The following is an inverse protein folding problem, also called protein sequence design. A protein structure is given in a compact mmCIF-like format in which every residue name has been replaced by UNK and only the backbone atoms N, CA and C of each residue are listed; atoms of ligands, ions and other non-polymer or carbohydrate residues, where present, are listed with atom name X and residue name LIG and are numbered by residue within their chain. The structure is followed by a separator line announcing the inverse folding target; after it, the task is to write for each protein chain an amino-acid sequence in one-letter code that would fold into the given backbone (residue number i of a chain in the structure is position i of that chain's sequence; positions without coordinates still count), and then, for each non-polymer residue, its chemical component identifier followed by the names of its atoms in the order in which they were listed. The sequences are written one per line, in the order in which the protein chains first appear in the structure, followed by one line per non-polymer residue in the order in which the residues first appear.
data_IF_496101462098
#
_entry.id   IF_496101462098
#
_cell.length_a   1.000
_cell.length_b   1.000
_cell.length_c   1.000
_cell.angle_alpha   90.00
_cell.angle_beta   90.00
_cell.angle_gamma   90.00
#
_symmetry.space_group_name_H-M   'P 1'
#
loop_
_entity.id
_entity.type
_entity.pdbx_description
1 polymer ?
#
# COMPACT_ATOMS: atom_id res chain seq x y z
N UNK A 1 -16.82 -4.07 -1.56
CA UNK A 1 -15.87 -4.89 -1.99
C UNK A 1 -14.30 -5.07 -1.32
N UNK A 2 -13.37 -5.94 -1.46
CA UNK A 2 -12.69 -6.49 -0.71
C UNK A 2 -11.60 -6.74 -1.74
N UNK A 3 -10.19 -6.11 -1.46
CA UNK A 3 -9.42 -6.40 -2.77
C UNK A 3 -8.60 -6.62 -1.88
N UNK A 4 -8.03 -8.19 -2.40
CA UNK A 4 -6.82 -8.88 -2.04
C UNK A 4 -5.39 -9.15 -2.76
N UNK A 5 -4.43 -9.71 -2.25
CA UNK A 5 -2.82 -9.66 -2.82
C UNK A 5 -2.35 -10.89 -2.96
N UNK A 6 -2.22 -11.39 -3.86
CA UNK A 6 -1.75 -12.74 -3.47
C UNK A 6 -0.31 -12.78 -2.92
N UNK A 7 0.25 -14.28 -2.56
CA UNK A 7 2.16 -13.39 -1.83
C UNK A 7 2.26 -15.32 -2.26
N UNK A 8 3.53 -15.40 -1.98
CA UNK A 8 4.05 -16.91 -1.71
C UNK A 8 5.05 -17.18 -3.08
N UNK A 9 6.13 -17.93 -2.85
CA UNK A 9 6.81 -18.24 -3.87
C UNK A 9 6.84 -18.66 -5.24
N UNK A 10 7.65 -18.61 -6.34
CA UNK A 10 7.69 -19.04 -7.57
C UNK A 10 7.14 -20.24 -7.80
N UNK A 11 6.25 -20.91 -8.57
CA UNK A 11 5.44 -22.36 -8.44
C UNK A 11 4.64 -22.50 -7.82
N UNK A 12 4.61 -21.86 -6.46
CA UNK A 12 3.70 -22.44 -4.78
C UNK A 12 2.55 -22.07 -5.74
N UNK A 13 1.94 -21.77 -6.78
CA UNK A 13 0.27 -22.62 -7.39
C UNK A 13 -0.48 -20.92 -7.21
N UNK A 14 0.05 -19.76 -6.76
CA UNK A 14 -0.97 -18.20 -6.78
C UNK A 14 -1.67 -18.39 -8.08
N UNK A 15 -1.30 -18.30 -8.86
CA UNK A 15 -1.95 -18.37 -10.30
C UNK A 15 -2.92 -19.43 -10.64
N UNK A 16 -2.47 -20.66 -10.26
CA UNK A 16 -3.31 -21.95 -10.11
C UNK A 16 -4.46 -21.38 -9.17
N UNK A 17 -4.35 -21.17 -8.02
CA UNK A 17 -5.66 -20.88 -6.80
C UNK A 17 -6.29 -19.71 -7.13
N UNK A 18 -5.48 -18.55 -8.13
CA UNK A 18 -6.48 -17.41 -8.42
C UNK A 18 -7.29 -17.92 -9.85
N UNK A 19 -6.76 -18.51 -10.46
CA UNK A 19 -7.59 -19.40 -11.69
C UNK A 19 -8.95 -20.26 -11.32
N UNK A 20 -8.25 -21.30 -10.36
CA UNK A 20 -9.60 -21.80 -9.46
C UNK A 20 -10.47 -20.98 -8.95
N UNK A 21 -10.27 -19.82 -7.92
CA UNK A 21 -11.44 -19.36 -7.20
C UNK A 21 -12.26 -18.43 -8.36
N UNK A 22 -11.40 -17.48 -9.34
CA UNK A 22 -12.10 -16.82 -10.98
C UNK A 22 -12.58 -17.30 -11.60
N UNK A 23 -12.30 -18.71 -12.26
CA UNK A 23 -12.47 -18.99 -13.55
C UNK A 23 -11.62 -18.10 -14.89
N UNK A 24 -10.87 -17.34 -14.19
CA UNK A 24 -10.05 -16.60 -15.37
C UNK A 24 -8.25 -16.39 -15.08
N UNK A 25 -7.71 -16.74 -16.23
CA UNK A 25 -6.11 -16.70 -16.35
C UNK A 25 -5.88 -15.12 -16.03
N UNK A 26 -4.93 -15.09 -15.29
CA UNK A 26 -4.16 -14.00 -14.93
C UNK A 26 -3.05 -14.05 -15.70
N UNK A 27 -2.29 -14.71 -16.15
CA UNK A 27 -1.51 -14.60 -16.60
C UNK A 27 -1.50 -14.44 -18.27
N UNK A 28 -1.24 -13.07 -18.82
CA UNK A 28 -1.48 -12.41 -20.05
C UNK A 28 -1.19 -12.12 -21.04
N UNK A 29 0.95 -12.35 -20.35
CA UNK A 29 1.60 -12.32 -21.71
C UNK A 29 2.02 -13.22 -22.25
N UNK A 30 2.38 -13.16 -23.57
CA UNK A 30 3.15 -14.86 -24.31
C UNK A 30 4.08 -14.89 -23.81
N UNK A 31 4.68 -14.21 -22.94
CA UNK A 31 6.08 -13.97 -22.04
C UNK A 31 6.00 -14.74 -21.19
N UNK A 32 4.67 -14.72 -20.00
CA UNK A 32 4.18 -15.07 -19.15
C UNK A 32 4.02 -16.83 -19.27
N UNK A 33 3.06 -16.89 -20.46
CA UNK A 33 2.79 -18.10 -20.99
C UNK A 33 4.06 -18.96 -20.83
N UNK A 34 5.26 -18.85 -21.95
CA UNK A 34 5.93 -18.78 -22.37
C UNK A 34 7.53 -19.18 -21.09
N UNK A 35 7.28 -19.25 -19.71
CA UNK A 35 7.93 -19.08 -18.96
C UNK A 35 7.55 -19.55 -17.80
N UNK A 36 6.06 -19.61 -18.23
CA UNK A 36 5.38 -20.00 -16.61
C UNK A 36 5.35 -19.64 -15.55
N UNK A 37 5.75 -18.24 -15.46
CA UNK A 37 6.00 -17.44 -14.25
C UNK A 37 5.04 -16.19 -14.33
N UNK A 38 4.31 -15.72 -13.91
CA UNK A 38 4.12 -13.94 -13.70
C UNK A 38 4.85 -13.17 -13.47
N UNK A 39 5.11 -12.25 -14.37
CA UNK A 39 5.75 -10.90 -14.77
C UNK A 39 5.46 -9.65 -14.06
N UNK A 40 4.44 -9.29 -14.26
CA UNK A 40 3.38 -8.62 -14.06
C UNK A 40 2.24 -8.73 -13.24
N UNK A 41 1.69 -7.74 -12.77
CA UNK A 41 0.48 -7.74 -11.63
C UNK A 41 -0.63 -7.98 -12.58
N UNK A 42 -1.12 -9.14 -12.35
CA UNK A 42 -2.43 -9.95 -12.69
C UNK A 42 -3.65 -9.34 -11.82
N UNK A 43 -5.24 -8.83 -12.27
CA UNK A 43 -6.37 -8.62 -12.33
C UNK A 43 -7.12 -9.01 -12.86
N UNK A 44 -7.98 -9.99 -11.64
CA UNK A 44 -9.47 -10.47 -11.49
C UNK A 44 -10.54 -10.65 -10.36
N UNK A 45 -11.21 -10.97 -10.56
CA UNK A 45 -12.52 -10.82 -9.20
C UNK A 45 -13.08 -12.10 -9.49
N UNK A 46 -14.04 -12.15 -8.36
CA UNK A 46 -14.70 -12.80 -8.40
C UNK A 46 -16.11 -12.43 -7.55
N UNK A 47 -17.24 -13.11 -7.66
CA UNK A 47 -18.58 -12.37 -7.25
C UNK A 47 -19.07 -13.74 -6.18
N UNK A 48 -19.22 -13.07 -4.82
CA UNK A 48 -19.88 -14.61 -4.13
C UNK A 48 -21.09 -14.25 -3.26
N UNK A 49 -22.55 -14.22 -3.38
CA UNK A 49 -23.50 -13.49 -2.37
C UNK A 49 -23.56 -12.36 -2.58
N UNK A 50 -23.56 -11.12 -3.60
CA UNK A 50 -23.21 -10.12 -3.68
C UNK A 50 -22.32 -9.32 -2.97
N UNK A 51 -21.23 -9.73 -3.11
CA UNK A 51 -19.56 -9.51 -2.79
C UNK A 51 -18.85 -9.99 -3.44
N UNK A 52 -18.31 -8.59 -3.90
CA UNK A 52 -17.07 -8.83 -5.03
C UNK A 52 -15.62 -8.53 -4.32
N UNK A 53 -14.85 -9.81 -4.40
CA UNK A 53 -13.48 -9.98 -4.05
C UNK A 53 -12.31 -9.94 -5.34
N UNK A 54 -11.99 -8.48 -5.21
CA UNK A 54 -11.15 -8.29 -6.38
C UNK A 54 -9.66 -8.96 -5.83
N UNK A 55 -8.84 -9.77 -6.92
CA UNK A 55 -7.48 -10.30 -6.45
C UNK A 55 -6.43 -9.39 -7.48
N UNK A 56 -5.22 -9.31 -6.68
CA UNK A 56 -4.32 -8.33 -7.35
C UNK A 56 -3.14 -9.62 -7.15
N UNK A 57 -2.97 -10.44 -8.93
CA UNK A 57 -1.85 -11.82 -8.84
C UNK A 57 -0.98 -11.10 -8.61
N UNK A 58 0.51 -11.18 -7.82
CA UNK A 58 1.67 -10.61 -8.11
C UNK A 58 2.63 -12.10 -8.49
N UNK A 59 3.71 -11.19 -8.93
CA UNK A 59 5.15 -11.94 -9.08
C UNK A 59 5.05 -13.09 -8.09
N UNK A 60 6.17 -14.16 -8.24
CA UNK A 60 6.65 -14.65 -7.24
C UNK A 60 8.25 -14.90 -7.36
N UNK A 61 8.66 -14.51 -7.97
CA UNK A 61 10.27 -14.29 -8.68
C UNK A 61 10.78 -12.80 -7.88
N UNK A 62 11.81 -12.95 -7.42
CA UNK A 62 13.02 -12.66 -6.86
C UNK A 62 13.05 -11.20 -7.76
N UNK A 63 13.13 -11.20 -8.84
CA UNK A 63 13.37 -10.03 -9.43
C UNK A 63 12.28 -9.33 -10.04
N UNK A 64 10.73 -9.28 -10.13
CA UNK A 64 9.86 -8.76 -9.73
C UNK A 64 9.00 -8.44 -8.40
N UNK A 65 10.24 -8.65 -7.19
CA UNK A 65 9.80 -8.04 -6.05
C UNK A 65 9.46 -6.40 -5.83
N UNK A 66 9.38 -5.39 -6.81
CA UNK A 66 9.00 -4.45 -7.23
C UNK A 66 7.61 -4.50 -7.39
N UNK A 67 6.95 -5.24 -8.44
CA UNK A 67 5.82 -5.52 -8.85
C UNK A 67 5.17 -6.12 -7.61
N UNK A 68 5.28 -7.31 -7.11
CA UNK A 68 4.91 -7.60 -5.75
C UNK A 68 4.89 -6.51 -4.43
N UNK A 69 5.51 -6.46 -4.16
CA UNK A 69 5.35 -5.05 -3.38
C UNK A 69 4.43 -3.62 -3.47
N UNK A 70 3.98 -3.35 -5.15
CA UNK A 70 3.16 -2.34 -5.15
C UNK A 70 2.02 -3.46 -5.78
N UNK A 71 1.84 -4.65 -5.68
CA UNK A 71 0.62 -5.19 -5.83
C UNK A 71 0.18 -4.89 -3.98
N UNK A 72 0.79 -4.96 -3.47
CA UNK A 72 0.15 -5.04 -2.19
C UNK A 72 -0.30 -3.44 -1.81
N UNK A 73 -0.29 -2.91 -2.47
CA UNK A 73 -0.37 -1.46 -1.97
C UNK A 73 -2.04 -1.32 -2.08
N UNK A 74 -2.44 -0.53 -1.17
CA UNK A 74 -4.00 -0.35 -0.21
C UNK A 74 -4.73 -1.65 -0.57
N UNK A 75 -4.41 -3.05 -0.14
CA UNK A 75 -5.09 -4.18 -0.09
C UNK A 75 -5.60 -4.66 0.97
N UNK A 76 -6.71 -5.46 1.04
CA UNK A 76 -7.71 -5.41 2.74
C UNK A 76 -7.03 -6.86 3.48
N UNK A 77 -5.90 -7.48 2.55
CA UNK A 77 -5.34 -8.87 3.04
C UNK A 77 -4.67 -9.47 1.60
N UNK A 78 -4.21 -10.92 2.54
CA UNK A 78 -3.54 -11.47 1.65
C UNK A 78 -4.11 -13.10 1.34
N UNK A 79 -4.01 -13.66 0.19
CA UNK A 79 -3.78 -14.69 0.27
C UNK A 79 -2.30 -15.24 0.07
N UNK A 80 -1.91 -16.04 0.72
CA UNK A 80 -0.27 -16.70 0.98
C UNK A 80 -0.26 -17.98 0.75
N UNK A 81 0.05 -18.39 -0.84
CA UNK A 81 0.26 -19.86 -1.37
C UNK A 81 1.58 -20.58 -1.01
N UNK A 82 1.31 -21.79 -0.15
CA UNK A 82 2.67 -22.60 0.30
C UNK A 82 2.36 -23.44 -1.11
N UNK A 83 3.29 -24.08 -1.44
CA UNK A 83 3.45 -25.36 -1.80
C UNK A 83 3.60 -26.40 -1.04
N UNK A 84 2.70 -27.46 -0.57
CA UNK A 84 3.23 -28.57 0.70
C UNK A 84 4.09 -29.36 0.48
N UNK A 85 4.35 -29.59 -0.52
CA UNK A 85 5.75 -30.28 -0.62
C UNK A 85 7.01 -29.79 -0.06
N UNK A 86 7.03 -28.83 -0.83
CA UNK A 86 8.12 -27.32 -1.18
C UNK A 86 8.20 -26.98 0.04
N UNK A 87 7.13 -26.69 1.07
CA UNK A 87 7.20 -25.85 2.16
C UNK A 87 7.18 -24.30 2.22
N UNK A 88 8.18 -24.15 3.21
CA UNK A 88 8.75 -22.46 3.43
C UNK A 88 9.86 -22.13 2.82
N UNK A 89 9.74 -21.41 1.88
CA UNK A 89 11.20 -20.96 1.12
C UNK A 89 11.50 -19.28 1.22
N UNK A 90 12.70 -19.24 0.81
CA UNK A 90 13.47 -18.03 1.21
C UNK A 90 12.46 -16.77 0.57
N UNK A 91 11.94 -16.96 -0.52
CA UNK A 91 11.03 -16.26 -1.28
C UNK A 91 9.79 -16.12 -0.15
N UNK A 92 9.32 -17.01 0.16
CA UNK A 92 7.91 -16.69 1.70
C UNK A 92 8.29 -15.76 2.12
N UNK A 93 9.89 -16.33 2.86
CA UNK A 93 10.17 -15.30 3.91
C UNK A 93 10.26 -13.71 3.71
N UNK A 94 10.69 -13.44 2.33
CA UNK A 94 10.30 -11.93 1.60
C UNK A 94 9.56 -11.42 1.65
N UNK A 95 8.35 -12.37 1.07
CA UNK A 95 6.82 -11.63 1.15
C UNK A 95 6.14 -11.89 2.13
N UNK A 96 6.69 -12.55 3.29
CA UNK A 96 5.83 -12.40 4.93
C UNK A 96 6.90 -11.59 5.29
N UNK A 97 7.62 -10.81 5.26
CA UNK A 97 8.55 -9.54 6.19
C UNK A 97 7.95 -8.60 5.86
N UNK A 98 7.80 -8.59 3.74
CA UNK A 98 7.23 -7.23 3.11
C UNK A 98 5.95 -6.92 3.80
N UNK A 99 5.23 -8.13 3.81
CA UNK A 99 3.76 -8.02 4.39
C UNK A 99 3.39 -7.45 5.46
N UNK A 100 4.05 -7.88 7.09
CA UNK A 100 4.31 -7.07 8.40
C UNK A 100 4.77 -6.63 8.22
N UNK A 101 6.10 -6.08 7.60
CA UNK A 101 6.31 -4.50 7.92
C UNK A 101 5.47 -3.41 7.09
N UNK A 102 4.82 -3.99 6.07
CA UNK A 102 3.40 -2.83 6.14
C UNK A 102 2.06 -3.11 6.75
N UNK A 103 2.37 -3.88 7.74
CA UNK A 103 1.05 -4.06 8.56
C UNK A 103 0.05 -4.23 7.90
N UNK A 104 -0.15 -5.19 6.99
CA UNK A 104 -1.59 -6.41 6.17
C UNK A 104 -1.28 -7.39 7.54
N UNK A 105 -2.83 -7.22 7.91
CA UNK A 105 -3.05 -8.09 9.17
C UNK A 105 -3.49 -9.17 9.17
N UNK A 106 -4.07 -9.29 7.81
CA UNK A 106 -5.51 -10.08 7.82
C UNK A 106 -4.73 -11.48 6.61
N UNK A 107 -4.48 -12.55 6.72
CA UNK A 107 -3.46 -13.67 5.90
C UNK A 107 -4.36 -14.71 5.74
N UNK A 108 -4.91 -15.11 4.53
CA UNK A 108 -5.69 -16.37 4.12
C UNK A 108 -4.09 -17.61 3.52
N UNK A 109 -3.93 -18.60 4.42
CA UNK A 109 -2.46 -19.05 4.16
C UNK A 109 -3.59 -20.39 3.17
N UNK A 110 -2.80 -20.80 2.15
CA UNK A 110 -3.65 -21.89 1.09
C UNK A 110 -2.25 -22.69 0.69
N UNK A 111 -2.25 -23.65 1.75
CA UNK A 111 -1.43 -24.83 1.49
C UNK A 111 -1.68 -25.80 0.07
N UNK A 112 -1.08 -25.50 -1.07
CA UNK A 112 -1.23 -26.06 -2.08
C UNK A 112 -0.33 -27.55 -2.80
N UNK A 113 -1.00 -27.93 -3.61
CA UNK A 113 -0.94 -29.56 -3.90
C UNK A 113 -0.62 -30.34 -2.93
N UNK A 114 -1.35 -30.56 -2.26
CA UNK A 114 -2.24 -31.70 -0.64
C UNK A 114 -2.28 -32.97 -1.49
N UNK A 115 -2.78 -32.64 -2.99
CA UNK A 115 -2.73 -34.00 -3.50
C UNK A 115 -1.17 -35.47 -3.96
N UNK A 116 -0.51 -33.89 -4.29
CA UNK A 116 1.26 -34.71 -4.09
C UNK A 116 1.92 -35.45 -2.70
N UNK A 117 0.93 -35.00 -1.66
CA UNK A 117 1.56 -35.68 -0.48
C UNK A 117 1.11 -36.78 0.06
N UNK A 118 2.35 -37.94 0.45
CA UNK A 118 2.21 -39.25 0.52
C UNK A 118 1.76 -39.08 2.41
N UNK A 119 1.84 -38.30 3.15
CA UNK A 119 1.79 -38.10 4.25
C UNK A 119 1.27 -36.73 5.26
N UNK A 120 0.39 -36.76 6.10
CA UNK A 120 -0.39 -35.37 6.56
C UNK A 120 0.61 -34.16 7.05
N UNK A 121 -0.04 -33.19 5.93
CA UNK A 121 0.77 -31.96 6.01
C UNK A 121 1.00 -31.27 7.34
N UNK A 122 2.53 -31.31 7.92
CA UNK A 122 3.10 -30.59 8.94
C UNK A 122 2.53 -29.17 8.91
N UNK A 123 1.97 -28.51 9.62
CA UNK A 123 1.54 -27.41 10.26
C UNK A 123 2.06 -26.76 11.07
N UNK A 124 2.77 -27.47 12.05
CA UNK A 124 3.54 -27.01 13.06
C UNK A 124 4.36 -25.84 12.89
N UNK A 125 5.26 -25.77 12.00
CA UNK A 125 6.38 -24.97 11.65
C UNK A 125 5.62 -23.35 10.91
N UNK A 126 4.82 -23.50 10.25
CA UNK A 126 4.09 -22.33 10.12
C UNK A 126 2.86 -21.95 11.10
N UNK A 127 1.82 -22.57 11.89
CA UNK A 127 1.41 -22.18 12.90
C UNK A 127 2.95 -21.55 14.27
N UNK A 128 3.96 -22.29 14.56
CA UNK A 128 4.94 -21.44 15.49
C UNK A 128 5.20 -20.50 14.86
N UNK A 129 5.51 -20.15 13.80
CA UNK A 129 5.77 -18.80 12.87
C UNK A 129 5.03 -17.80 13.44
N UNK A 130 3.67 -18.05 12.42
CA UNK A 130 2.36 -16.94 13.04
C UNK A 130 1.88 -17.02 14.19
N UNK A 131 2.07 -17.71 15.30
CA UNK A 131 1.91 -17.68 16.92
C UNK A 131 2.81 -16.14 17.56
N UNK A 132 4.18 -16.51 16.76
CA UNK A 132 5.26 -15.46 17.12
C UNK A 132 4.95 -13.93 16.35
N UNK A 133 3.74 -13.56 15.95
CA UNK A 133 3.28 -12.28 15.42
C UNK A 133 2.23 -12.17 15.71
N UNK A 134 1.91 -11.81 16.62
CA UNK A 134 0.16 -11.74 17.56
C UNK A 134 -0.59 -10.64 16.90
N UNK A 135 0.32 -9.84 15.67
CA UNK A 135 -0.69 -9.04 15.21
C UNK A 135 -1.39 -9.55 13.87
N UNK A 136 -1.24 -10.64 13.60
CA UNK A 136 -1.42 -11.06 12.31
C UNK A 136 -3.02 -12.34 12.92
N UNK A 137 -3.74 -11.98 11.76
CA UNK A 137 -5.00 -12.90 12.11
C UNK A 137 -5.20 -13.64 10.47
N UNK A 138 -5.39 -14.71 10.67
CA UNK A 138 -4.75 -15.79 10.15
C UNK A 138 -5.88 -17.05 9.54
N UNK A 139 -5.57 -17.30 8.53
CA UNK A 139 -6.45 -18.96 8.44
C UNK A 139 -5.96 -19.72 7.86
N UNK A 140 -5.61 -21.36 7.71
CA UNK A 140 -4.68 -22.07 6.74
C UNK A 140 -6.07 -22.93 6.52
N UNK A 141 -5.54 -23.26 4.97
CA UNK A 141 -6.64 -23.84 4.19
C UNK A 141 -5.94 -25.15 3.42
N UNK A 142 -6.52 -25.99 3.16
CA UNK A 142 -5.44 -26.67 1.97
C UNK A 142 -6.30 -27.11 1.16
N UNK A 143 -5.43 -26.91 -0.23
CA UNK A 143 -6.03 -26.87 -1.71
C UNK A 143 -5.47 -28.31 -2.83
N UNK A 144 -6.05 -28.55 -3.20
CA UNK A 144 -5.67 -29.54 -4.24
C UNK A 144 -6.31 -28.97 -5.74
N UNK A 145 -6.16 -28.56 -6.55
CA UNK A 145 -6.82 -28.41 -8.14
C UNK A 145 -7.42 -29.67 -8.21
N UNK A 146 -7.25 -31.03 -7.96
CA UNK A 146 -8.44 -31.88 -8.82
C UNK A 146 -9.44 -31.92 -7.44
N UNK A 147 -9.11 -31.92 -6.16
CA UNK A 147 -10.33 -32.22 -5.01
C UNK A 147 -11.30 -30.99 -4.23
N UNK A 148 -11.05 -30.17 -4.53
CA UNK A 148 -11.40 -29.02 -3.89
C UNK A 148 -12.36 -28.14 -4.08
N UNK A 149 -13.15 -28.14 -3.44
CA UNK A 149 -14.51 -27.12 -3.76
C UNK A 149 -14.64 -26.05 -4.22
N UNK A 150 -15.02 -24.98 -4.96
CA UNK A 150 -14.67 -24.27 -5.49
C UNK A 150 -15.52 -22.85 -4.43
N UNK A 151 -17.36 -23.48 -4.35
CA UNK A 151 -18.03 -22.52 -3.96
C UNK A 151 -17.36 -22.62 -2.17
N UNK A 152 -17.21 -23.67 -1.69
CA UNK A 152 -16.83 -23.87 -0.29
C UNK A 152 -15.33 -22.89 0.04
N UNK A 153 -14.57 -22.75 -1.24
CA UNK A 153 -13.46 -21.68 -0.89
C UNK A 153 -13.64 -20.13 -1.20
N UNK A 154 -14.74 -20.05 -2.19
CA UNK A 154 -15.47 -18.53 -2.28
C UNK A 154 -15.78 -18.23 -0.76
N UNK A 155 -16.89 -19.15 -0.21
CA UNK A 155 -17.15 -18.91 0.86
C UNK A 155 -16.27 -18.53 2.00
N UNK A 156 -15.21 -19.39 2.58
CA UNK A 156 -14.16 -19.37 3.38
C UNK A 156 -13.43 -18.03 2.88
N UNK A 157 -12.88 -17.23 2.10
CA UNK A 157 -12.58 -16.34 1.95
C UNK A 157 -13.40 -15.12 1.88
N UNK A 158 -14.86 -14.91 1.56
CA UNK A 158 -15.64 -14.35 2.09
C UNK A 158 -16.19 -13.74 3.19
N UNK A 159 -16.10 -15.01 4.18
CA UNK A 159 -16.51 -15.17 5.55
C UNK A 159 -14.66 -14.82 6.62
N UNK A 160 -13.60 -15.10 5.85
CA UNK A 160 -12.47 -14.51 6.68
C UNK A 160 -12.42 -13.15 6.31
N UNK A 161 -12.89 -12.41 5.18
CA UNK A 161 -12.05 -11.06 5.09
C UNK A 161 -13.90 -9.72 5.05
N UNK A 162 -13.73 -10.68 6.35
CA UNK A 162 -15.22 -9.24 7.09
C UNK A 162 -14.61 -8.05 6.57
N UNK A 163 -14.92 -7.13 6.22
CA UNK A 163 -14.62 -5.68 5.81
C UNK A 163 -14.10 -5.64 7.47
N UNK A 164 -13.26 -5.04 7.80
CA UNK A 164 -12.92 -4.06 8.42
C UNK A 164 -12.23 -3.08 7.79
N UNK A 165 -12.49 -1.69 8.44
CA UNK A 165 -12.00 -0.20 8.12
C UNK A 165 -10.33 -0.24 7.77
N UNK A 166 -10.27 -0.18 6.63
CA UNK A 166 -8.83 0.05 6.61
C UNK A 166 -8.81 1.63 6.88
N UNK A 167 -7.65 1.97 8.15
CA UNK A 167 -7.19 3.06 8.04
C UNK A 167 -6.48 3.86 6.56
N UNK A 168 -6.28 3.79 5.46
CA UNK A 168 -5.96 4.27 4.68
C UNK A 168 -6.47 5.33 4.21
N UNK A 169 -5.46 6.79 4.20
CA UNK A 169 -6.07 7.56 3.48
C UNK A 169 -6.55 7.42 2.28
N UNK A 170 -7.33 8.49 2.27
CA UNK A 170 -7.91 8.63 0.69
C UNK A 170 -7.26 9.15 -0.47
N UNK A 171 -6.98 7.77 -1.35
CA UNK A 171 -5.98 7.86 -2.03
C UNK A 171 -6.14 6.36 -2.92
N UNK A 172 -5.18 6.97 -4.03
CA UNK A 172 -5.08 5.83 -5.45
C UNK A 172 -4.08 6.02 -5.78
N UNK A 173 -3.08 4.93 -5.48
CA UNK A 173 -2.26 4.64 -6.37
C UNK A 173 -2.35 4.09 -8.14
N UNK A 174 -1.47 5.10 -8.47
CA UNK A 174 -1.68 4.36 -10.25
C UNK A 174 -0.78 2.82 -10.21
N UNK A 175 -1.39 1.69 -10.72
CA UNK A 175 -0.45 0.45 -10.78
C UNK A 175 -0.57 0.26 -12.47
N UNK A 176 -1.15 0.29 -12.96
CA UNK A 176 -1.38 0.46 -14.32
C UNK A 176 -1.75 2.09 -15.55
N UNK A 177 -1.33 2.11 -16.37
CA UNK A 177 -1.41 3.02 -17.53
C UNK A 177 -1.83 2.81 -18.82
N UNK A 178 -2.63 2.59 -19.71
CA UNK A 178 -2.52 2.34 -21.00
C UNK A 178 -3.55 2.98 -22.17
N UNK A 179 -3.89 3.37 -23.42
CA UNK A 179 -4.72 3.99 -23.99
C UNK A 179 -5.41 2.42 -24.62
N UNK A 180 -6.76 2.66 -24.53
CA UNK A 180 -7.53 2.01 -25.49
C UNK A 180 -8.10 2.71 -26.41
N UNK A 181 -8.33 2.05 -27.78
CA UNK A 181 -9.56 2.28 -28.85
C UNK A 181 -10.93 3.25 -28.56
N UNK A 182 -10.89 3.90 -29.13
CA UNK A 182 -12.66 4.80 -28.54
C UNK A 182 -12.40 5.29 -27.12
N UNK A 183 -11.92 4.77 -26.03
CA UNK A 183 -11.72 5.27 -24.88
C UNK A 183 -10.77 6.28 -24.73
N UNK A 184 -9.50 6.41 -25.12
CA UNK A 184 -8.03 7.13 -24.87
C UNK A 184 -7.45 6.64 -23.58
N UNK A 185 -7.18 7.49 -22.94
CA UNK A 185 -6.09 7.12 -21.91
C UNK A 185 -6.90 6.27 -20.39
N UNK A 186 -6.74 5.64 -20.32
CA UNK A 186 -6.95 4.76 -18.94
C UNK A 186 -6.13 4.29 -17.73
N UNK A 187 -6.50 4.65 -16.98
CA UNK A 187 -5.79 4.22 -15.73
C UNK A 187 -6.10 3.71 -14.77
N UNK A 188 -5.36 2.81 -14.14
CA UNK A 188 -6.22 1.64 -12.88
C UNK A 188 -5.43 1.59 -11.79
N UNK A 189 -6.35 1.74 -10.42
CA UNK A 189 -5.26 1.34 -9.02
C UNK A 189 -6.66 1.00 -8.06
N UNK A 190 -5.62 0.62 -6.92
CA UNK A 190 -7.02 0.01 -5.76
C UNK A 190 -7.16 1.97 -5.18
N UNK A 191 -8.71 2.23 -4.98
CA UNK A 191 -8.93 3.25 -4.70
C UNK A 191 -8.71 3.06 -2.87
N UNK A 192 -8.76 3.79 -1.69
CA UNK A 192 -9.41 3.31 -0.35
C UNK A 192 -10.85 3.74 -0.71
N UNK A 193 -11.08 2.88 0.83
CA UNK A 193 -12.15 3.78 1.33
C UNK A 193 -12.49 5.20 1.15
N UNK A 194 -13.66 5.40 0.92
CA UNK A 194 -14.32 6.80 0.63
C UNK A 194 -13.34 7.98 -0.17
N UNK A 195 -12.68 7.40 -0.78
CA UNK A 195 -12.00 8.27 -2.38
C UNK A 195 -13.18 8.47 -2.97
N UNK A 196 -13.42 9.89 -3.34
CA UNK A 196 -14.73 10.77 -4.14
C UNK A 196 -13.74 10.77 -5.69
N UNK A 197 -14.50 10.32 -6.53
CA UNK A 197 -14.54 10.32 -7.39
C UNK A 197 -14.96 11.33 -8.23
N UNK A 198 -15.61 12.29 -7.98
CA UNK A 198 -15.48 13.60 -8.32
C UNK A 198 -14.63 14.76 -8.25
N UNK A 199 -13.79 14.59 -7.32
CA UNK A 199 -12.80 15.49 -7.05
C UNK A 199 -11.17 14.94 -7.14
N UNK A 200 -10.68 14.40 -7.87
CA UNK A 200 -9.73 13.82 -8.14
C UNK A 200 -8.38 14.68 -8.35
N UNK A 201 -7.28 15.25 -8.03
CA UNK A 201 -6.18 15.35 -8.54
C UNK A 201 -5.13 14.33 -8.58
N UNK A 202 -3.71 15.11 -9.78
CA UNK A 202 -2.55 14.32 -9.91
C UNK A 202 -1.70 14.82 -8.87
N UNK A 203 -1.43 14.04 -7.91
CA UNK A 203 -0.63 14.62 -6.53
C UNK A 203 0.17 15.38 -6.49
N UNK A 204 1.32 14.79 -7.80
CA UNK A 204 2.51 15.63 -8.05
C UNK A 204 2.80 16.82 -8.67
N UNK A 205 1.28 17.26 -9.35
CA UNK A 205 1.56 18.28 -9.92
C UNK A 205 -0.11 19.27 -9.49
N UNK A 206 -0.53 18.65 -8.21
CA UNK A 206 -2.03 19.31 -7.66
C UNK A 206 -2.79 19.62 -8.74
N UNK A 207 -2.39 19.07 -9.80
CA UNK A 207 -3.79 19.37 -10.53
C UNK A 207 -5.04 18.80 -10.85
N UNK A 208 -6.12 19.50 -10.71
CA UNK A 208 -7.50 18.49 -10.91
C UNK A 208 -7.38 17.64 -12.41
N UNK A 209 -7.94 16.35 -12.34
CA UNK A 209 -7.77 15.62 -13.37
C UNK A 209 -9.42 15.54 -14.00
N UNK A 210 -9.08 16.31 -15.31
CA UNK A 210 -10.90 15.59 -16.03
C UNK A 210 -11.03 14.81 -16.21
N UNK A 211 -11.89 13.85 -15.60
CA UNK A 211 -12.18 12.26 -15.82
C UNK A 211 -13.58 12.65 -16.42
N UNK A 212 -13.52 11.33 -17.54
CA UNK A 212 -14.54 10.71 -18.55
C UNK A 212 -15.26 9.98 -18.11
N UNK A 213 -15.06 9.09 -17.27
CA UNK A 213 -15.82 7.33 -16.54
C UNK A 213 -14.87 7.13 -15.98
N UNK A 214 -15.67 6.36 -14.44
CA UNK A 214 -15.08 5.33 -13.59
C UNK A 214 -15.51 4.27 -13.52
N UNK A 215 -14.99 3.35 -13.69
CA UNK A 215 -15.55 2.08 -13.34
C UNK A 215 -14.98 0.87 -12.27
N UNK A 216 -16.27 0.21 -11.52
CA UNK A 216 -15.20 -0.64 -10.75
C UNK A 216 -15.83 -2.42 -11.24
N UNK A 217 -15.18 -2.56 -11.66
CA UNK A 217 -15.32 -3.87 -12.65
C UNK A 217 -15.98 -4.08 -14.21
N UNK A 218 -17.42 -4.04 -14.09
CA UNK A 218 -17.93 -4.10 -15.24
C UNK A 218 -18.87 -2.79 -15.20
N UNK A 219 -19.21 -2.16 -14.14
CA UNK A 219 -20.07 -1.13 -13.36
C UNK A 219 -19.46 0.16 -13.42
N UNK A 220 -20.26 0.97 -13.56
CA UNK A 220 -20.04 2.74 -14.06
C UNK A 220 -20.33 3.48 -12.09
N UNK A 221 -19.01 3.82 -11.78
CA UNK A 221 -19.39 4.07 -9.76
C UNK A 221 -19.16 5.33 -10.27
N UNK A 222 -19.92 6.09 -8.87
CA UNK A 222 -19.55 7.71 -8.85
C UNK A 222 -18.88 7.88 -7.53
N UNK A 223 -18.86 6.79 -5.72
CA UNK A 223 -18.23 6.73 -5.57
C UNK A 223 -17.80 5.54 -4.67
N UNK A 224 -16.62 5.52 -3.66
CA UNK A 224 -16.01 3.90 -3.26
C UNK A 224 -16.81 4.71 -1.94
N UNK A 225 -17.11 3.06 -1.14
CA UNK A 225 -17.55 3.17 0.58
C UNK A 225 -16.95 2.11 0.65
N UNK A 226 -15.88 1.43 0.04
CA UNK A 226 -14.90 0.41 0.63
C UNK A 226 -13.45 0.52 -0.39
N UNK A 227 -12.52 -0.29 0.20
CA UNK A 227 -11.74 -0.39 -0.93
C UNK A 227 -11.64 -1.36 -2.41
N UNK A 228 -11.26 -0.39 -3.28
CA UNK A 228 -12.12 -1.29 -4.84
C UNK A 228 -11.02 -0.51 -5.53
N UNK A 229 -11.07 -1.74 -6.61
CA UNK A 229 -10.65 -1.66 -7.83
C UNK A 229 -11.10 -0.88 -8.85
N UNK A 230 -10.38 0.42 -9.30
CA UNK A 230 -11.38 1.33 -10.57
C UNK A 230 -10.44 1.71 -11.67
N UNK A 231 -11.18 1.80 -12.82
CA UNK A 231 -10.38 2.02 -13.99
C UNK A 231 -10.76 3.48 -13.90
N UNK A 232 -10.16 4.70 -14.19
CA UNK A 232 -10.33 5.85 -14.56
C UNK A 232 -10.19 6.20 -15.86
N UNK A 233 -11.11 6.22 -16.95
CA UNK A 233 -10.96 7.06 -18.42
C UNK A 233 -10.86 8.58 -18.38
N UNK A 234 -10.26 9.22 -18.68
CA UNK A 234 -9.85 10.28 -18.85
C UNK A 234 -9.66 11.15 -20.23
N UNK A 235 -10.25 12.39 -20.08
CA UNK A 235 -10.53 13.30 -21.34
C UNK A 235 -9.27 13.70 -22.20
N UNK A 236 -9.50 13.93 -23.39
CA UNK A 236 -8.25 13.42 -24.27
C UNK A 236 -7.27 14.47 -23.75
N UNK A 237 -7.50 15.89 -23.32
CA UNK A 237 -6.66 16.96 -23.39
C UNK A 237 -5.53 16.61 -22.40
N UNK A 238 -5.45 15.68 -21.87
CA UNK A 238 -4.27 15.44 -20.75
C UNK A 238 -3.27 15.58 -20.88
N UNK A 239 -2.72 16.95 -21.08
CA UNK A 239 -0.61 16.86 -21.48
C UNK A 239 0.51 16.39 -20.55
N UNK A 240 -0.47 15.97 -19.48
CA UNK A 240 0.97 15.53 -18.29
C UNK A 240 1.16 13.69 -18.75
N UNK A 241 1.83 13.10 -18.93
CA UNK A 241 2.21 12.13 -18.77
C UNK A 241 2.10 11.35 -17.28
N UNK A 242 0.65 10.69 -17.23
CA UNK A 242 -0.06 9.86 -15.86
C UNK A 242 0.33 8.54 -16.34
N UNK A 243 1.10 7.96 -15.24
CA UNK A 243 1.41 6.21 -15.30
C UNK A 243 1.69 5.70 -13.84
N UNK A 244 1.91 4.20 -13.83
CA UNK A 244 2.31 3.24 -12.64
C UNK A 244 3.60 4.41 -11.95
N UNK A 245 2.95 4.30 -10.62
CA UNK A 245 3.75 5.41 -9.67
C UNK A 245 3.46 6.35 -9.25
N UNK A 246 2.47 7.30 -9.96
CA UNK A 246 1.28 8.55 -9.83
C UNK A 246 0.85 8.11 -8.35
N UNK A 247 0.55 9.24 -7.96
CA UNK A 247 -0.65 8.92 -6.88
C UNK A 247 -1.85 10.24 -6.99
N UNK A 248 -3.01 9.55 -6.74
CA UNK A 248 -4.26 10.49 -7.21
C UNK A 248 -5.20 10.68 -5.73
N UNK A 249 -5.27 11.38 -5.44
CA UNK A 249 -5.85 11.99 -3.90
C UNK A 249 -6.84 12.81 -4.09
N UNK A 250 -8.26 12.93 -3.51
CA UNK A 250 -9.05 14.20 -3.23
C UNK A 250 -8.81 15.59 -2.95
N UNK A 251 -7.16 16.07 -2.34
CA UNK A 251 -6.72 16.94 -1.65
C UNK A 251 -5.71 17.64 -2.32
N UNK A 252 -5.41 18.34 -2.17
CA UNK A 252 -3.74 19.20 -2.86
C UNK A 252 -3.19 18.80 -1.73
N UNK A 253 -1.97 17.77 -2.05
CA UNK A 253 -1.36 16.96 -0.98
C UNK A 253 0.86 18.09 -1.13
N UNK A 254 1.45 18.00 -0.13
CA UNK A 254 2.73 18.21 -0.22
C UNK A 254 3.57 17.56 -1.00
N UNK A 255 4.51 17.71 -1.59
CA UNK A 255 5.78 17.08 -2.14
C UNK A 255 6.76 17.34 -1.78
N UNK A 256 7.62 16.41 -0.98
CA UNK A 256 8.82 17.03 -0.81
C UNK A 256 9.84 15.40 -0.97
N UNK A 257 11.46 15.92 -1.18
CA UNK A 257 12.64 14.65 -1.53
C UNK A 257 13.01 14.44 -0.05
N UNK A 258 12.96 15.43 1.07
CA UNK A 258 13.72 15.30 2.61
C UNK A 258 12.32 14.53 3.35
N UNK A 259 12.40 12.99 3.60
CA UNK A 259 11.37 12.57 3.92
C UNK A 259 11.68 12.32 5.65
N UNK A 260 10.85 12.22 6.69
CA UNK A 260 10.96 11.95 7.95
C UNK A 260 9.64 10.82 8.23
N UNK A 261 10.49 9.65 8.43
CA UNK A 261 9.64 8.53 8.88
C UNK A 261 9.52 7.71 9.92
N UNK A 262 8.61 7.53 10.95
CA UNK A 262 8.82 6.26 12.42
C UNK A 262 8.64 5.28 11.91
N UNK A 263 9.60 4.44 12.71
CA UNK A 263 9.29 3.21 12.20
C UNK A 263 9.53 2.44 13.97
N UNK A 264 8.86 0.95 13.98
CA UNK A 264 8.83 0.34 14.73
C UNK A 264 10.20 -0.47 15.46
N UNK A 265 10.89 -0.64 14.16
CA UNK A 265 12.41 -1.42 14.42
C UNK A 265 13.66 -0.98 14.59
N UNK A 266 14.53 -1.22 15.15
CA UNK A 266 16.02 -0.87 15.57
C UNK A 266 16.46 -0.50 13.94
N UNK A 267 16.76 0.55 13.42
CA UNK A 267 17.08 1.07 12.38
C UNK A 267 18.68 0.88 11.89
N UNK A 268 19.33 0.70 13.14
CA UNK A 268 21.17 0.71 12.65
C UNK A 268 21.63 -0.01 11.55
N UNK A 269 20.83 -1.09 11.12
CA UNK A 269 21.10 -1.99 9.96
C UNK A 269 21.18 -1.26 8.82
N UNK A 270 20.61 -0.14 8.93
CA UNK A 270 19.81 0.57 7.29
C UNK A 270 21.07 1.92 7.06
N UNK A 271 21.48 2.20 8.15
CA UNK A 271 22.32 3.34 7.88
C UNK A 271 23.87 3.55 6.80
N UNK A 272 23.36 2.39 5.74
CA UNK A 272 24.67 2.90 4.62
C UNK A 272 24.17 3.36 3.47
N UNK A 273 25.33 4.33 2.92
CA UNK A 273 24.57 5.19 1.84
C UNK A 273 24.66 4.30 0.57
N UNK A 274 23.54 4.66 0.21
CA UNK A 274 22.81 4.30 -1.52
C UNK A 274 22.59 2.74 -1.46
N UNK A 275 22.57 2.02 -0.34
CA UNK A 275 21.99 0.22 -0.26
C UNK A 275 20.55 0.15 0.24
N UNK A 276 19.55 1.38 0.28
CA UNK A 276 18.31 1.45 0.76
C UNK A 276 17.55 1.71 -0.26
N UNK A 277 16.23 0.93 -0.81
CA UNK A 277 14.94 1.23 -1.82
C UNK A 277 13.59 0.98 -0.86
N UNK A 278 13.33 2.80 -1.35
CA UNK A 278 11.95 3.02 -0.58
C UNK A 278 10.89 2.40 -1.48
N UNK A 279 9.96 1.72 -0.57
CA UNK A 279 8.64 1.54 -1.65
C UNK A 279 7.56 2.29 -0.65
N UNK A 280 6.52 2.93 -1.66
CA UNK A 280 5.49 3.59 -1.63
C UNK A 280 4.35 3.83 -2.39
N UNK A 281 3.68 2.97 -2.10
CA UNK A 281 1.97 2.85 -2.63
C UNK A 281 2.94 1.42 -3.88
N UNK A 282 2.42 1.97 -5.50
CA UNK A 282 3.45 1.52 -6.48
C UNK A 282 4.43 1.77 -6.71
N UNK A 283 4.87 3.16 -6.24
CA UNK A 283 6.21 3.58 -6.68
C UNK A 283 7.09 2.98 -5.61
N UNK A 284 8.34 2.94 -6.40
CA UNK A 284 9.70 2.69 -5.60
C UNK A 284 10.63 3.30 -5.76
N UNK A 285 11.86 3.72 -5.23
CA UNK A 285 13.13 4.36 -6.20
C UNK A 285 14.56 3.82 -4.61
N UNK A 286 15.25 4.73 -5.15
CA UNK A 286 16.89 4.22 -4.23
C UNK A 286 16.48 5.55 -3.78
N UNK A 287 16.75 5.62 -1.78
CA UNK A 287 17.29 6.73 -0.97
C UNK A 287 18.75 6.72 -1.54
N UNK A 288 18.76 7.91 -1.80
CA UNK A 288 20.03 8.89 -1.40
C UNK A 288 21.02 8.77 -0.34
N UNK A 289 20.21 9.26 0.81
CA UNK A 289 20.86 8.97 2.13
C UNK A 289 19.52 8.95 3.02
N UNK A 290 20.03 7.56 3.87
CA UNK A 290 18.70 7.10 5.02
C UNK A 290 20.05 7.62 6.63
N UNK A 291 19.52 8.11 7.41
CA UNK A 291 19.85 8.38 8.89
C UNK A 291 19.11 8.28 10.18
N UNK A 292 19.58 7.42 10.52
CA UNK A 292 18.49 6.96 12.01
C UNK A 292 18.93 7.66 12.62
N UNK A 293 17.81 8.79 13.61
CA UNK A 293 17.89 9.41 14.54
C UNK A 293 17.07 8.93 15.67
N UNK A 294 17.80 8.26 16.47
CA UNK A 294 17.72 7.41 17.77
C UNK A 294 16.97 7.80 19.05
N UNK A 295 15.88 7.57 18.83
CA UNK A 295 15.20 8.01 20.48
C UNK A 295 14.59 6.62 21.18
N UNK A 296 14.77 6.70 22.51
CA UNK A 296 14.27 5.40 23.30
C UNK A 296 12.76 4.96 23.21
N UNK A 297 12.14 5.64 22.67
CA UNK A 297 10.55 4.81 22.59
C UNK A 297 10.30 4.70 20.61
N UNK A 298 10.70 5.25 19.41
CA UNK A 298 10.07 5.01 18.36
C UNK A 298 11.34 5.12 17.73
N UNK A 299 11.82 4.73 16.69
CA UNK A 299 12.88 5.10 15.86
C UNK A 299 12.47 5.84 14.47
N UNK A 300 12.79 7.30 14.39
CA UNK A 300 12.95 8.34 13.64
C UNK A 300 13.89 8.16 12.47
N UNK A 301 13.63 7.97 11.66
CA UNK A 301 14.26 7.69 10.34
C UNK A 301 14.63 8.83 9.35
N UNK A 302 15.69 9.55 8.99
CA UNK A 302 15.64 10.74 8.02
C UNK A 302 15.94 9.67 6.36
N UNK A 303 15.37 10.50 5.25
CA UNK A 303 15.81 9.80 3.75
C UNK A 303 15.75 11.20 3.40
N UNK A 304 17.06 10.86 2.34
CA UNK A 304 16.43 12.06 1.43
C UNK A 304 16.49 11.39 -0.10
N UNK A 305 15.36 11.84 -1.05
CA UNK A 305 14.85 11.11 -2.32
C UNK A 305 15.62 12.30 -3.63
N UNK A 306 15.66 10.90 -4.40
CA UNK A 306 16.42 11.78 -5.61
C UNK A 306 15.38 12.61 -6.09
N UNK A 307 14.36 12.41 -6.13
CA UNK A 307 13.22 13.42 -6.99
C UNK A 307 12.16 13.78 -6.15
N UNK A 308 11.10 14.80 -5.85
CA UNK A 308 9.88 14.93 -5.06
C UNK A 308 8.82 13.91 -4.80
N UNK A 309 8.87 13.55 -3.90
CA UNK A 309 7.66 12.25 -3.71
C UNK A 309 6.06 13.34 -2.81
N UNK A 310 5.10 13.01 -3.37
CA UNK A 310 3.65 13.44 -3.04
C UNK A 310 3.65 12.58 -1.89
N UNK A 311 3.17 12.94 -0.60
CA UNK A 311 3.34 12.65 0.87
C UNK A 311 1.33 12.52 0.88
N UNK A 312 1.20 11.62 1.81
CA UNK A 312 -0.23 12.03 2.42
C UNK A 312 0.25 11.61 3.93
N UNK A 313 -0.35 12.11 4.90
CA UNK A 313 -0.14 11.75 6.43
C UNK A 313 -0.57 10.64 6.56
N UNK A 314 0.18 9.82 7.44
CA UNK A 314 0.62 8.23 7.91
C UNK A 314 0.52 7.32 6.85
N UNK A 315 1.37 8.18 5.58
CA UNK A 315 1.68 7.02 4.47
C UNK A 315 2.44 5.84 4.85
N UNK A 316 2.16 4.50 4.59
CA UNK A 316 2.81 3.81 5.21
C UNK A 316 3.79 3.57 4.02
N UNK A 317 5.31 3.01 4.35
CA UNK A 317 6.44 2.88 3.46
C UNK A 317 6.67 1.50 3.68
N UNK A 318 7.53 1.30 3.00
CA UNK A 318 8.54 -0.26 3.40
C UNK A 318 9.98 0.39 2.71
N UNK A 319 10.98 -0.45 3.47
CA UNK A 319 12.38 0.27 3.77
C UNK A 319 12.79 -1.13 3.31
N UNK A 320 13.47 -1.19 2.11
CA UNK A 320 14.48 -2.69 2.19
C UNK A 320 15.88 -2.39 1.98
N UNK A 321 16.89 -3.21 2.88
CA UNK A 321 18.27 -3.17 2.66
C UNK A 321 19.01 -3.85 1.34
N UNK A 322 19.14 -3.21 0.29
CA UNK A 322 19.63 -4.37 -0.56
C UNK A 322 20.81 -5.18 -0.85
N UNK A 323 21.63 -4.77 0.37
CA UNK A 323 23.14 -5.61 0.85
C UNK A 323 22.38 -6.99 1.44
N UNK A 324 22.09 -6.44 2.68
CA UNK A 324 21.31 -7.88 3.49
C UNK A 324 19.73 -8.28 3.19
N UNK A 325 19.49 -7.86 2.36
CA UNK A 325 18.13 -7.81 2.07
C UNK A 325 16.69 -7.61 3.06
N UNK A 326 16.75 -7.10 4.20
CA UNK A 326 16.04 -6.66 5.23
C UNK A 326 15.54 -5.55 4.89
N UNK A 327 14.24 -5.74 5.48
CA UNK A 327 13.37 -5.14 5.60
C UNK A 327 12.83 -4.14 7.11
N UNK A 328 12.23 -2.75 6.27
CA UNK A 328 11.86 -2.21 7.76
C UNK A 328 10.49 -1.66 7.68
N UNK A 329 9.33 -1.72 8.16
CA UNK A 329 8.23 -1.06 7.63
C UNK A 329 8.21 0.37 8.50
N UNK A 330 7.72 1.50 7.55
CA UNK A 330 7.07 2.64 8.54
C UNK A 330 6.04 3.48 8.12
N UNK A 331 5.54 4.64 9.07
CA UNK A 331 4.90 5.73 8.08
C UNK A 331 5.24 7.23 8.37
N UNK A 332 5.40 7.27 7.56
CA UNK A 332 5.51 8.88 6.81
C UNK A 332 5.09 9.63 8.12
N UNK A 333 6.19 10.55 8.98
CA UNK A 333 5.85 11.82 9.48
C UNK A 333 5.65 13.35 8.99
N UNK A 334 6.64 13.10 8.25
CA UNK A 334 6.59 14.88 7.62
C UNK A 334 7.73 15.07 6.73
N UNK A 335 7.72 15.91 5.51
CA UNK A 335 8.38 15.76 4.64
C UNK A 335 8.42 17.41 4.08
N UNK A 336 9.63 17.59 3.57
CA UNK A 336 9.92 18.96 3.71
C UNK A 336 10.70 18.97 2.11
N UNK A 337 11.14 20.24 1.43
CA UNK A 337 12.01 20.67 -0.06
C UNK A 337 13.17 21.14 0.84
N UNK A 338 12.42 21.92 1.41
CA UNK A 338 13.53 22.97 2.15
C UNK A 338 14.91 22.36 3.06
N UNK A 339 16.02 22.52 2.81
CA UNK A 339 17.46 21.57 3.12
C UNK A 339 17.95 22.45 4.30
N UNK A 340 17.53 23.73 4.78
CA UNK A 340 17.97 24.57 6.01
C UNK A 340 16.89 24.25 6.81
N UNK A 341 15.76 24.32 6.84
CA UNK A 341 14.80 23.82 7.62
C UNK A 341 15.27 22.50 8.05
N UNK A 342 15.10 21.49 6.96
CA UNK A 342 15.95 19.99 7.88
C UNK A 342 17.28 20.00 8.53
N UNK A 343 18.44 21.19 8.00
CA UNK A 343 19.56 21.11 9.16
C UNK A 343 18.99 21.80 10.43
N UNK A 344 17.95 23.18 10.74
CA UNK A 344 17.64 23.12 12.45
C UNK A 344 16.71 22.15 12.84
N UNK A 345 15.78 21.28 12.10
CA UNK A 345 15.24 20.53 12.89
C UNK A 345 15.97 19.26 13.53
N UNK A 346 16.90 18.86 12.50
CA UNK A 346 18.40 17.93 13.04
C UNK A 346 19.04 18.32 14.21
N UNK A 347 19.19 19.80 14.32
CA UNK A 347 20.02 19.98 15.49
C UNK A 347 19.02 20.36 16.39
N UNK A 348 17.50 20.38 16.93
CA UNK A 348 17.03 20.40 17.63
C UNK A 348 16.59 18.84 17.85
N UNK A 349 16.51 18.13 17.09
CA UNK A 349 16.74 16.82 17.76
C UNK A 349 17.29 16.15 18.53
N UNK A 350 18.84 16.83 18.13
CA UNK A 350 20.05 16.31 18.69
C UNK A 350 19.77 16.99 20.08
N UNK A 351 19.45 18.08 20.30
CA UNK A 351 19.18 18.42 21.87
C UNK A 351 18.64 18.02 23.08
N UNK A 352 17.33 17.38 21.94
CA UNK A 352 16.07 17.03 23.07
C UNK A 352 16.83 15.46 23.42
N UNK A 353 16.78 14.75 25.21
CA UNK A 353 16.55 13.37 25.51
C UNK A 353 15.81 12.43 25.05
N UNK A 354 14.47 13.23 24.99
CA UNK A 354 12.88 13.21 24.51
C UNK A 354 12.25 13.64 23.57
N UNK A 355 12.24 12.85 22.33
CA UNK A 355 11.67 13.42 20.99
C UNK A 355 10.11 13.10 21.15
N UNK A 356 8.85 14.31 22.09
CA UNK A 356 7.67 14.03 21.74
C UNK A 356 7.28 14.41 20.58
N UNK A 357 6.83 13.58 19.49
CA UNK A 357 7.23 13.74 18.36
C UNK A 357 6.11 14.69 17.87
N UNK A 358 4.21 14.35 19.05
CA UNK A 358 3.39 15.24 18.99
C UNK A 358 4.17 17.08 18.52
N UNK A 359 4.60 17.31 20.02
CA UNK A 359 5.41 18.63 20.19
C UNK A 359 6.59 19.04 19.22
N UNK A 360 7.00 17.72 18.77
CA UNK A 360 8.43 18.50 17.48
C UNK A 360 7.63 18.89 16.11
N UNK A 361 6.70 17.93 15.77
CA UNK A 361 6.46 18.14 14.67
C UNK A 361 5.04 19.58 14.58
N UNK A 362 4.63 20.11 15.65
CA UNK A 362 4.21 21.32 16.17
C UNK A 362 5.18 22.36 15.91
N UNK A 363 6.07 22.31 15.86
CA UNK A 363 7.62 23.34 16.24
C UNK A 363 8.00 23.25 14.75
N UNK A 364 7.38 23.41 13.28
CA UNK A 364 7.58 23.53 11.96
C UNK A 364 7.29 24.86 11.69
N UNK A 365 8.46 25.45 11.04
CA UNK A 365 8.23 26.93 10.19
C UNK A 365 7.50 27.22 9.51
N UNK A 366 7.01 28.12 9.89
CA UNK A 366 5.93 28.97 8.72
C UNK A 366 6.21 28.61 7.14
N UNK A 367 7.44 28.66 6.40
CA UNK A 367 7.74 28.84 5.29
C UNK A 367 7.65 27.76 4.54
N UNK A 368 6.57 26.36 4.63
CA UNK A 368 6.55 24.73 4.73
C UNK A 368 5.29 25.10 3.26
N UNK A 369 4.49 26.00 3.50
CA UNK A 369 3.95 26.47 2.16
C UNK A 369 3.72 27.75 1.30
N UNK A 370 4.26 27.89 0.51
CA UNK A 370 4.56 29.34 0.08
C UNK A 370 3.78 29.09 -1.29
N UNK A 371 2.50 29.68 -1.32
CA UNK A 371 1.80 30.38 -2.07
C UNK A 371 0.24 29.20 -2.52
N UNK A 372 -0.26 28.87 -1.54
CA UNK A 372 -1.21 28.32 -1.50
C UNK A 372 -2.39 29.42 -1.38
N UNK A 373 -3.63 29.87 -1.46
CA UNK A 373 -4.84 30.54 -1.58
C UNK A 373 -5.82 29.41 -0.54
N UNK A 374 -5.63 28.39 -0.19
CA UNK A 374 -6.30 27.62 0.51
C UNK A 374 -6.02 27.04 1.52
N UNK A 375 -4.74 27.37 2.38
CA UNK A 375 -4.22 27.54 3.81
C UNK A 375 -4.52 28.57 4.20
N UNK A 376 -4.84 28.54 5.67
CA UNK A 376 -4.73 29.62 6.73
C UNK A 376 -3.40 29.19 7.52
N UNK A 377 -2.97 30.31 8.23
CA UNK A 377 -2.14 29.95 8.96
C UNK A 377 -2.64 30.27 9.94
N UNK A 378 -2.83 29.46 11.15
CA UNK A 378 -3.11 30.00 12.71
C UNK A 378 -1.81 29.04 13.67
N UNK A 379 -1.46 30.28 14.43
CA UNK A 379 -0.10 30.10 15.31
C UNK A 379 0.69 29.13 14.76
N UNK A 380 1.45 29.61 13.44
CA UNK A 380 2.89 29.07 12.72
C UNK A 380 2.16 27.76 12.17
N UNK A 381 1.10 27.35 12.33
CA UNK A 381 0.76 25.77 11.13
C UNK A 381 -0.08 26.60 9.94
N UNK A 382 0.03 26.12 9.30
CA UNK A 382 -0.41 25.92 7.97
C UNK A 382 -1.96 25.09 8.16
N UNK A 383 -2.98 25.23 7.85
CA UNK A 383 -4.29 23.72 8.29
C UNK A 383 -5.21 24.72 6.77
N UNK A 384 -5.26 23.37 6.15
CA UNK A 384 -6.44 23.67 4.86
C UNK A 384 -7.75 24.16 5.43
N UNK A 385 -8.41 24.89 4.70
CA UNK A 385 -9.73 25.94 4.91
C UNK A 385 -10.85 24.34 5.38
N UNK A 386 -10.94 23.53 4.68
CA UNK A 386 -11.79 21.89 5.00
C UNK A 386 -11.40 21.80 6.12
N UNK A 387 -9.73 21.63 6.86
CA UNK A 387 -9.43 21.04 7.94
C UNK A 387 -9.98 21.84 8.60
N UNK A 388 -9.79 22.92 8.78
CA UNK A 388 -10.24 24.42 9.92
C UNK A 388 -11.89 24.33 10.19
N UNK A 389 -12.32 24.20 8.96
CA UNK A 389 -14.27 23.88 9.02
C UNK A 389 -14.44 23.17 9.96
N UNK A 390 -14.15 21.73 9.61
CA UNK A 390 -14.19 20.55 10.41
C UNK A 390 -13.75 20.65 11.52
N UNK A 391 -12.54 21.40 12.23
CA UNK A 391 -12.43 21.63 13.64
C UNK A 391 -13.00 22.55 14.42
N UNK A 392 -13.44 23.66 13.67
CA UNK A 392 -14.50 24.77 14.24
C UNK A 392 -15.69 24.25 14.64
N UNK A 393 -15.94 23.33 13.29
CA UNK A 393 -17.78 22.49 13.36
C UNK A 393 -17.08 21.19 14.74
N UNK A 394 -16.20 20.47 15.09
CA UNK A 394 -16.34 20.05 16.06
C UNK A 394 -16.41 20.67 18.14
N UNK A 395 -15.45 21.93 17.49
CA UNK A 395 -15.92 23.06 18.82
C UNK A 395 -16.90 23.44 18.88
N UNK A 396 -17.76 23.80 17.98
CA UNK A 396 -19.54 24.20 18.03
C UNK A 396 -20.01 22.88 18.25
N UNK A 397 -20.31 21.87 17.98
CA UNK A 397 -20.81 20.43 18.39
C UNK A 397 -20.63 19.93 19.88
N UNK A 398 -19.07 20.50 20.44
CA UNK A 398 -18.96 20.50 21.83
C UNK A 398 -19.04 21.53 22.89
N UNK A 399 -19.10 22.98 22.02
CA UNK A 399 -19.37 23.97 22.97
C UNK A 399 -21.26 23.80 23.39
N UNK A 400 -22.32 22.73 22.80
CA UNK A 400 -23.10 22.51 22.12
C UNK A 400 -24.04 21.71 23.10
N UNK A 401 -22.89 20.72 22.94
CA UNK A 401 -23.36 19.37 24.56
C UNK A 401 -22.66 20.10 26.14
N UNK A 402 -21.76 21.21 25.87
CA UNK A 402 -21.26 21.45 27.30
C UNK A 402 -22.57 22.78 27.69
N UNK A 403 -23.29 23.27 26.95
CA UNK A 403 -24.88 24.37 27.23
C UNK A 403 -26.29 23.32 27.71
N UNK A 404 -25.62 22.25 27.35
CA UNK A 404 -27.14 20.98 26.90
C UNK A 404 -26.95 20.21 28.57
#
# INVERSE_FOLDING_TARGET
MTVLATAGHVDHGKSTFVNFITGQETDRLKEEKTRGLTINLGYTYFEFKNKIISIVDVPGHVDYFKNTVAGFANVDGIIFCIDSVQGWSNQSEEHFQAISNLKITNIFFVLTKTDLLDTSIDRGFLEKKLNSNKLINYTIEEFSYKTSDLRMFQKKIVDFFKSDTSENPNSLWIDRSFTKDGIGKVITGTASMAFDLNKIYLARTNKLLEVKEIRNTENIVKNTTTTSRIAISLKKNIQDEIGRGDLLTNEIVFSGKYIFAITDKQASKFNKKGSNRLFIGTKNQIVKKLEVVNNSEKNLIFMELPNNLPILENQKILIQNLVSNEFMGGKIAFASNNNNLVKKFFKELRKTESINLEKTFTLLPENLIENSRDYINIANKYLSKDRLESIIKKINENIETINS
#
